data_IF_952610820799
#
_entry.id   IF_952610820799
#
_cell.length_a   1.000
_cell.length_b   1.000
_cell.length_c   1.000
_cell.angle_alpha   90.00
_cell.angle_beta   90.00
_cell.angle_gamma   90.00
#
_symmetry.space_group_name_H-M   'P 1'
#
loop_
_entity.id
_entity.type
_entity.pdbx_description
1 polymer ?
#
# COMPACT_ATOMS: atom_id res chain seq x y z
N UNK A 1 -11.48 -3.18 -0.12
CA UNK A 1 -11.17 -3.19 -1.45
C UNK A 1 -10.22 -4.13 -1.62
N UNK A 2 -10.17 -5.09 -3.19
CA UNK A 2 -8.85 -6.32 -2.83
C UNK A 2 -8.63 -6.21 -4.53
N UNK A 3 -7.48 -6.79 -5.12
CA UNK A 3 -7.07 -7.21 -6.35
C UNK A 3 -6.35 -8.38 -6.69
N UNK A 4 -6.17 -8.96 -7.33
CA UNK A 4 -5.24 -10.29 -7.79
C UNK A 4 -4.41 -10.13 -8.38
N UNK A 5 -2.92 -10.36 -7.76
CA UNK A 5 -1.82 -10.24 -8.26
C UNK A 5 -1.74 -10.67 -9.98
N UNK A 6 -0.68 -10.26 -10.87
CA UNK A 6 -0.77 -10.37 -12.34
C UNK A 6 -0.67 -11.68 -12.50
N UNK A 7 0.02 -12.12 -11.72
CA UNK A 7 0.47 -13.98 -12.17
C UNK A 7 -0.73 -14.57 -11.20
N UNK A 8 -1.88 -14.21 -10.91
CA UNK A 8 -3.25 -15.01 -10.30
C UNK A 8 -3.02 -15.54 -9.08
N UNK A 9 -1.79 -15.69 -8.53
CA UNK A 9 -1.36 -16.43 -7.14
C UNK A 9 -1.61 -15.99 -5.97
N UNK A 10 -1.83 -14.64 -5.98
CA UNK A 10 -2.19 -13.93 -4.91
C UNK A 10 -3.70 -12.93 -5.01
N UNK A 11 -4.26 -13.08 -3.48
CA UNK A 11 -5.31 -12.29 -3.57
C UNK A 11 -5.48 -11.04 -2.49
N UNK A 12 -5.36 -9.94 -2.56
CA UNK A 12 -4.46 -9.01 -1.75
C UNK A 12 -5.87 -8.44 -1.52
N UNK A 13 -6.34 -7.89 -0.11
CA UNK A 13 -7.70 -7.10 0.48
C UNK A 13 -7.45 -6.37 1.46
N UNK A 14 -8.21 -5.20 1.25
CA UNK A 14 -7.91 -4.35 2.38
C UNK A 14 -9.38 -4.30 2.91
N UNK A 15 -9.72 -3.58 4.42
CA UNK A 15 -10.88 -3.13 4.73
C UNK A 15 -11.05 -1.63 5.79
N UNK A 16 -11.81 -1.10 5.61
CA UNK A 16 -11.97 0.49 6.10
C UNK A 16 -12.00 0.26 7.98
N UNK A 17 -11.54 -1.25 8.43
CA UNK A 17 -11.56 -1.44 9.66
C UNK A 17 -10.30 -2.00 9.98
N UNK A 18 -8.99 -1.73 8.88
CA UNK A 18 -7.75 -1.76 9.37
C UNK A 18 -7.13 -3.29 9.36
N UNK A 19 -8.35 -4.58 8.43
CA UNK A 19 -7.80 -5.43 8.51
C UNK A 19 -7.47 -5.42 7.07
N UNK A 20 -6.40 -6.11 6.70
CA UNK A 20 -5.26 -6.39 5.03
C UNK A 20 -4.85 -7.43 5.24
N UNK A 21 -5.09 -8.26 4.28
CA UNK A 21 -4.79 -9.71 4.21
C UNK A 21 -3.97 -9.53 2.78
N UNK A 22 -3.52 -10.86 2.57
CA UNK A 22 -2.95 -11.67 1.58
C UNK A 22 -3.32 -12.81 1.65
N UNK A 23 -4.13 -13.91 0.56
CA UNK A 23 -4.05 -15.29 0.33
C UNK A 23 -3.86 -15.57 -0.67
N UNK A 24 -3.55 -16.98 -0.91
CA UNK A 24 -2.82 -17.98 -1.91
C UNK A 24 -4.28 -17.86 -2.39
N UNK A 25 -4.42 -17.79 -4.04
CA UNK A 25 -5.70 -17.81 -4.71
C UNK A 25 -5.37 -20.11 -5.29
N UNK A 26 -4.02 -19.91 -5.52
CA UNK A 26 -4.18 -21.80 -4.80
C UNK A 26 -4.64 -22.58 -3.58
N UNK A 27 -4.71 -21.85 -2.87
CA UNK A 27 -4.79 -22.24 -1.02
C UNK A 27 -5.51 -21.64 -0.38
N UNK A 28 -6.70 -21.13 -0.26
CA UNK A 28 -7.17 -20.20 0.48
C UNK A 28 -6.71 -20.40 1.80
N UNK A 29 -6.75 -21.81 2.67
CA UNK A 29 -6.32 -21.69 3.71
C UNK A 29 -4.65 -20.51 4.47
N UNK A 30 -4.24 -21.09 2.88
CA UNK A 30 -2.95 -20.22 3.26
C UNK A 30 -3.29 -18.46 3.13
N UNK A 31 -3.56 -18.00 4.32
CA UNK A 31 -4.03 -16.66 4.53
C UNK A 31 -2.76 -16.11 5.10
N UNK A 32 -2.40 -14.41 5.32
CA UNK A 32 -1.44 -13.88 5.50
C UNK A 32 -2.37 -12.79 5.93
N UNK A 33 -2.14 -11.69 7.42
CA UNK A 33 -2.52 -10.72 7.96
C UNK A 33 -1.05 -9.93 8.19
N UNK A 34 -1.09 -8.72 6.79
CA UNK A 34 -0.55 -7.88 6.29
C UNK A 34 0.24 -7.16 7.83
N UNK A 35 1.65 -6.54 7.63
CA UNK A 35 2.07 -5.93 9.18
C UNK A 35 1.41 -4.49 8.79
N UNK A 36 1.22 -3.92 10.08
CA UNK A 36 1.36 -2.89 10.40
C UNK A 36 2.95 -1.85 10.45
N UNK A 37 2.92 -0.76 10.85
CA UNK A 37 4.14 -0.22 11.20
C UNK A 37 4.51 -0.61 12.90
N UNK A 38 3.65 -1.06 13.31
CA UNK A 38 3.66 -1.97 15.14
C UNK A 38 3.87 -3.12 14.73
N UNK A 39 3.86 -4.06 13.91
CA UNK A 39 4.05 -5.31 13.94
C UNK A 39 2.91 -6.25 13.17
N UNK A 40 2.61 -7.41 13.35
CA UNK A 40 1.74 -8.60 12.85
C UNK A 40 1.02 -9.05 14.04
N UNK A 41 -0.54 -8.54 14.39
CA UNK A 41 -1.15 -8.77 15.61
C UNK A 41 -1.17 -10.27 15.77
N UNK A 42 -0.94 -11.38 16.48
CA UNK A 42 -1.49 -12.75 16.59
C UNK A 42 -2.59 -12.63 17.15
N UNK A 43 -3.60 -13.00 17.04
CA UNK A 43 -4.95 -13.40 17.52
C UNK A 43 -5.16 -14.35 18.72
N UNK A 44 -3.89 -15.34 18.92
CA UNK A 44 -4.27 -15.97 20.13
C UNK A 44 -3.38 -15.47 20.86
N UNK A 45 -2.18 -14.57 20.79
CA UNK A 45 -1.49 -13.63 22.37
C UNK A 45 -2.52 -12.39 22.22
N UNK A 46 -2.72 -11.94 21.33
CA UNK A 46 -2.70 -10.30 21.22
C UNK A 46 -1.79 -9.48 21.55
N UNK A 47 -0.63 -10.26 20.82
CA UNK A 47 0.95 -9.52 20.81
C UNK A 47 1.14 -9.42 19.44
N UNK A 48 1.28 -8.36 19.19
CA UNK A 48 2.20 -8.19 18.00
C UNK A 48 3.33 -8.52 17.64
N UNK A 49 3.71 -9.62 16.65
CA UNK A 49 5.05 -9.56 16.11
C UNK A 49 5.31 -9.07 15.64
N UNK A 50 6.99 -8.35 15.78
CA UNK A 50 7.98 -7.33 15.53
C UNK A 50 8.68 -7.83 14.87
N UNK A 51 9.27 -9.28 15.07
CA UNK A 51 10.48 -9.74 14.77
C UNK A 51 11.10 -9.24 13.21
N UNK A 52 10.30 -8.73 12.18
CA UNK A 52 10.76 -8.52 11.36
C UNK A 52 10.43 -7.12 10.84
N UNK A 53 9.83 -6.14 11.86
CA UNK A 53 9.48 -4.84 11.23
C UNK A 53 10.83 -4.09 10.61
N UNK A 54 10.48 -3.06 9.60
CA UNK A 54 10.99 -2.72 8.87
C UNK A 54 11.01 -1.04 9.74
N UNK A 55 12.40 -0.89 10.26
CA UNK A 55 12.07 0.91 10.98
C UNK A 55 11.69 1.87 10.43
N UNK A 56 11.51 3.20 10.47
CA UNK A 56 10.81 3.93 9.80
C UNK A 56 12.19 5.12 9.19
N UNK A 57 12.86 4.95 8.21
CA UNK A 57 13.80 5.94 7.95
C UNK A 57 14.01 7.31 8.79
N UNK A 58 14.92 7.76 8.88
CA UNK A 58 15.06 9.03 9.25
C UNK A 58 14.21 10.34 8.85
N UNK A 59 14.43 9.83 7.38
CA UNK A 59 14.35 10.53 6.45
C UNK A 59 12.50 10.74 6.26
N UNK A 60 12.18 10.38 7.22
CA UNK A 60 10.20 10.11 7.12
C UNK A 60 9.84 10.41 8.11
N UNK A 61 10.56 10.80 9.42
CA UNK A 61 10.26 10.69 11.03
C UNK A 61 9.49 12.30 11.18
N UNK A 62 9.09 13.30 9.94
CA UNK A 62 8.52 14.18 10.31
C UNK A 62 7.26 14.07 9.30
N UNK A 63 7.14 12.50 9.04
CA UNK A 63 5.49 12.58 7.43
C UNK A 63 4.59 11.73 8.66
N UNK A 64 3.67 12.29 7.89
CA UNK A 64 1.92 11.88 8.54
C UNK A 64 2.37 10.09 8.24
N UNK A 65 2.37 9.03 8.95
CA UNK A 65 2.28 7.82 8.89
C UNK A 65 1.05 7.01 9.81
N UNK A 66 -0.33 6.85 9.44
CA UNK A 66 -1.33 6.05 10.45
C UNK A 66 -1.07 4.54 10.36
N UNK A 67 -1.85 3.72 11.23
CA UNK A 67 -1.61 2.68 11.60
C UNK A 67 -2.62 1.81 11.19
N UNK A 68 -4.02 2.98 10.83
CA UNK A 68 -5.29 2.42 11.26
C UNK A 68 -6.02 1.61 10.06
N UNK A 69 -5.93 2.34 8.61
CA UNK A 69 -7.09 1.97 7.62
C UNK A 69 -6.20 2.36 6.03
N UNK A 70 -6.47 1.17 5.48
CA UNK A 70 -6.56 1.21 3.86
C UNK A 70 -8.01 1.26 3.41
N UNK A 71 -8.22 2.03 1.96
CA UNK A 71 -9.39 2.22 1.30
C UNK A 71 -8.80 1.30 0.06
N UNK A 72 -7.89 1.57 -0.59
CA UNK A 72 -7.65 0.38 -1.59
C UNK A 72 -6.17 -0.10 -1.68
N UNK A 73 -5.91 -1.42 -2.80
CA UNK A 73 -4.66 -1.91 -2.86
C UNK A 73 -4.14 -1.43 -4.45
N UNK A 74 -2.81 -1.35 -5.02
CA UNK A 74 -2.45 -0.90 -6.27
C UNK A 74 -1.01 -1.61 -6.34
N UNK A 75 -0.88 -2.56 -7.69
CA UNK A 75 0.60 -2.86 -7.85
C UNK A 75 1.26 -1.72 -8.43
N UNK A 76 2.41 -2.10 -7.61
CA UNK A 76 3.71 -0.99 -8.67
C UNK A 76 4.48 -1.92 -9.48
N UNK A 77 4.85 -3.10 -9.30
CA UNK A 77 5.22 -4.13 -10.12
C UNK A 77 4.47 -5.11 -9.86
N UNK A 78 5.07 -6.34 -11.07
CA UNK A 78 4.18 -7.30 -11.13
C UNK A 78 3.67 -8.26 -9.49
N UNK A 79 4.68 -7.74 -8.23
CA UNK A 79 4.63 -8.61 -7.20
C UNK A 79 4.36 -7.47 -6.50
N UNK A 80 5.13 -6.25 -6.19
CA UNK A 80 5.19 -5.18 -5.09
C UNK A 80 3.45 -4.44 -5.31
N UNK A 81 3.07 -4.37 -4.22
CA UNK A 81 1.87 -3.41 -3.78
C UNK A 81 2.47 -2.47 -2.80
N UNK A 82 1.22 -1.60 -3.46
CA UNK A 82 1.18 -0.51 -1.85
C UNK A 82 -0.38 -0.69 -1.13
N UNK A 83 -0.43 -0.20 -0.05
CA UNK A 83 -1.71 -0.06 0.68
C UNK A 83 -1.69 1.63 0.63
N UNK A 84 -3.05 2.03 0.43
CA UNK A 84 -2.98 3.23 0.05
C UNK A 84 -3.87 4.02 1.66
N UNK A 85 -3.58 4.50 1.94
CA UNK A 85 -4.16 4.97 3.80
C UNK A 85 -5.23 5.60 3.49
N UNK A 86 -6.50 5.15 4.59
CA UNK A 86 -7.65 5.92 4.37
C UNK A 86 -7.41 7.26 5.30
N UNK A 87 -6.38 7.80 5.17
CA UNK A 87 -6.16 9.15 5.82
C UNK A 87 -5.71 10.15 5.01
N UNK A 88 -5.01 11.26 5.23
CA UNK A 88 -4.16 12.22 4.81
C UNK A 88 -2.56 12.37 5.54
N UNK A 89 -2.12 10.71 5.12
CA UNK A 89 -0.85 10.11 5.49
C UNK A 89 -0.48 10.65 3.88
N UNK A 90 0.97 10.94 4.11
CA UNK A 90 2.00 11.08 3.23
C UNK A 90 2.72 9.94 2.71
N UNK A 91 2.87 9.07 3.53
CA UNK A 91 3.90 7.72 3.74
C UNK A 91 2.28 6.43 3.17
N UNK A 92 2.89 5.52 2.02
CA UNK A 92 2.10 4.32 1.92
C UNK A 92 3.30 3.01 2.33
N UNK A 93 2.25 2.37 2.49
CA UNK A 93 3.52 0.63 3.17
C UNK A 93 3.37 -0.25 1.61
N UNK A 94 4.57 -0.67 1.31
CA UNK A 94 4.73 -0.98 0.27
C UNK A 94 4.97 -2.65 0.50
N UNK A 95 4.74 -3.85 0.33
CA UNK A 95 4.84 -4.95 0.45
C UNK A 95 4.65 -5.34 -0.96
N UNK A 96 5.65 -7.05 -0.65
CA UNK A 96 5.80 -8.14 -2.25
C UNK A 96 4.58 -9.13 -1.65
N UNK A 97 3.89 -9.32 -2.78
CA UNK A 97 2.84 -10.93 -2.75
C UNK A 97 4.14 -12.30 -2.06
N UNK A 98 3.31 -12.92 -1.44
CA UNK A 98 3.60 -14.28 -0.84
C UNK A 98 4.84 -13.62 0.53
N UNK A 99 4.56 -12.49 0.87
CA UNK A 99 5.47 -11.78 2.28
C UNK A 99 4.91 -11.09 2.76
N UNK A 100 4.59 -11.61 4.32
CA UNK A 100 3.28 -10.51 5.38
C UNK A 100 3.69 -8.60 5.05
N UNK A 101 5.46 -8.87 5.27
CA UNK A 101 6.11 -7.83 6.13
C UNK A 101 6.33 -7.12 5.39
N UNK A 102 6.45 -5.60 5.75
CA UNK A 102 6.62 -4.33 4.87
C UNK A 102 7.82 -4.34 4.38
N UNK A 103 8.02 -3.93 3.15
CA UNK A 103 9.24 -4.10 2.20
C UNK A 103 9.86 -2.01 2.37
N UNK A 104 9.36 -1.32 2.48
CA UNK A 104 9.49 -0.09 2.45
C UNK A 104 8.57 0.40 2.76
N UNK A 105 8.63 2.28 2.95
CA UNK A 105 7.73 3.52 3.23
C UNK A 105 7.88 4.07 1.86
N UNK A 106 6.62 4.07 0.96
CA UNK A 106 6.75 4.73 0.15
C UNK A 106 5.85 6.43 -0.03
N UNK A 107 7.15 7.46 -0.49
CA UNK A 107 6.10 9.00 -0.50
C UNK A 107 5.01 8.72 -1.36
N UNK A 108 4.02 9.21 -1.01
CA UNK A 108 2.87 9.38 -1.40
C UNK A 108 2.17 10.88 -1.68
N UNK A 109 3.02 11.79 -0.54
CA UNK A 109 2.46 12.86 -0.29
C UNK A 109 0.94 13.35 0.05
N UNK A 110 0.08 14.54 0.34
CA UNK A 110 -1.10 14.52 0.44
C UNK A 110 -1.70 15.71 -0.16
N UNK A 111 -0.61 16.57 -1.07
CA UNK A 111 -0.77 17.93 -1.59
C UNK A 111 -0.70 17.68 -2.72
N UNK A 112 -1.73 17.24 -4.23
CA UNK A 112 -3.05 17.45 -3.40
C UNK A 112 -3.30 16.48 -2.86
N UNK A 113 -4.25 16.12 -2.08
CA UNK A 113 -5.33 15.01 -1.66
C UNK A 113 -5.12 14.03 -2.80
N UNK A 114 -5.22 12.63 -2.19
CA UNK A 114 -5.70 11.32 -2.68
C UNK A 114 -6.89 10.94 -2.26
N UNK A 115 -7.53 11.26 -3.59
CA UNK A 115 -9.46 10.92 -3.96
C UNK A 115 -9.16 9.35 -3.06
N UNK A 116 -10.21 9.26 -2.47
CA UNK A 116 -11.35 7.75 -1.88
C UNK A 116 -12.05 7.22 -2.13
N UNK A 117 -12.22 7.92 -3.21
CA UNK A 117 -13.68 7.55 -4.11
C UNK A 117 -13.58 5.80 -5.07
N UNK A 118 -14.36 5.44 -4.96
CA UNK A 118 -14.21 4.02 -6.07
C UNK A 118 -13.96 4.41 -7.42
N UNK A 119 -13.13 3.64 -8.03
CA UNK A 119 -12.17 4.15 -9.54
C UNK A 119 -11.25 5.27 -9.32
N UNK A 120 -10.90 5.98 -8.18
CA UNK A 120 -9.91 6.72 -8.23
C UNK A 120 -8.13 6.40 -8.67
N UNK A 121 -8.22 5.21 -8.46
CA UNK A 121 -6.35 4.60 -8.54
C UNK A 121 -6.23 3.73 -9.85
N UNK A 122 -5.27 3.89 -10.26
CA UNK A 122 -5.12 2.85 -11.78
C UNK A 122 -3.76 2.96 -11.16
N UNK A 123 -3.44 1.69 -12.12
CA UNK A 123 -1.98 1.34 -12.13
C UNK A 123 -1.76 0.06 -13.34
N UNK A 124 -0.35 0.96 -14.00
CA UNK A 124 0.31 0.14 -15.43
C UNK A 124 1.27 -0.25 -14.69
N UNK A 125 1.51 -1.20 -13.85
CA UNK A 125 2.70 -1.99 -13.19
C UNK A 125 3.56 -2.24 -13.93
N UNK A 126 3.59 -2.69 -15.16
CA UNK A 126 4.66 -3.41 -15.86
C UNK A 126 5.50 -1.91 -15.92
N UNK A 127 4.74 -0.96 -16.59
CA UNK A 127 5.09 0.40 -16.84
C UNK A 127 5.85 1.31 -15.56
N UNK A 128 5.95 0.49 -14.19
CA UNK A 128 5.97 0.97 -12.97
C UNK A 128 5.23 2.48 -12.85
N UNK A 129 3.89 2.53 -13.48
CA UNK A 129 3.02 4.23 -13.29
C UNK A 129 1.55 3.46 -12.05
N UNK A 130 1.67 4.37 -11.40
CA UNK A 130 0.59 4.74 -10.56
C UNK A 130 -0.41 6.21 -10.79
N UNK A 131 -1.16 6.01 -11.24
CA UNK A 131 -2.60 6.75 -11.33
C UNK A 131 -3.63 7.03 -9.89
N UNK A 132 -3.55 8.65 -9.51
CA UNK A 132 -4.65 8.68 -8.37
C UNK A 132 -5.30 9.78 -8.61
N UNK A 133 -6.58 9.97 -8.44
CA UNK A 133 -7.33 11.16 -8.65
C UNK A 133 -6.96 12.05 -7.65
N UNK A 134 -7.23 13.10 -7.30
CA UNK A 134 -7.37 14.03 -6.40
C UNK A 134 -8.88 14.67 -5.95
N UNK A 135 -8.77 14.60 -4.56
CA UNK A 135 -10.03 14.87 -3.73
C UNK A 135 -10.42 16.47 -3.99
N UNK A 136 -11.84 16.39 -4.20
CA UNK A 136 -12.52 17.79 -4.05
C UNK A 136 -12.09 18.45 -5.31
N UNK A 137 -11.17 18.57 -6.01
CA UNK A 137 -10.83 19.54 -7.29
C UNK A 137 -11.24 18.75 -8.43
N UNK A 138 -11.20 17.79 -8.74
CA UNK A 138 -10.92 17.68 -10.21
C UNK A 138 -9.18 17.28 -10.00
N UNK A 139 -9.34 16.48 -11.30
CA UNK A 139 -7.35 16.36 -11.68
C UNK A 139 -6.83 15.17 -11.21
N UNK A 140 -5.45 14.50 -11.57
CA UNK A 140 -5.25 13.13 -10.91
C UNK A 140 -3.58 13.49 -11.01
N UNK A 141 -2.94 12.87 -10.03
CA UNK A 141 -1.37 12.49 -10.09
C UNK A 141 -1.03 11.31 -10.51
N UNK A 142 -0.27 11.21 -10.64
CA UNK A 142 0.88 10.31 -11.92
C UNK A 142 2.35 9.88 -10.97
N UNK A 143 2.39 9.15 -11.07
CA UNK A 143 3.58 8.37 -9.95
C UNK A 143 4.53 7.63 -10.45
N UNK A 144 5.76 7.58 -10.62
CA UNK A 144 6.64 6.77 -11.22
C UNK A 144 7.13 6.06 -10.06
N UNK A 145 6.92 4.85 -10.05
CA UNK A 145 7.55 3.79 -8.89
C UNK A 145 8.95 3.06 -9.59
N UNK A 146 9.53 3.32 -8.75
CA UNK A 146 11.36 2.90 -8.79
C UNK A 146 11.59 1.58 -8.06
N UNK A 147 11.74 0.29 -9.30
CA UNK A 147 12.06 -0.97 -8.08
C UNK A 147 13.06 -0.93 -7.75
N UNK A 148 14.01 -0.67 -7.80
CA UNK A 148 15.52 -0.92 -7.03
C UNK A 148 15.78 0.06 -5.89
N UNK A 149 15.08 1.24 -5.89
CA UNK A 149 15.09 2.24 -4.47
C UNK A 149 13.75 2.14 -3.74
N UNK A 150 12.90 1.68 -4.42
CA UNK A 150 10.73 1.53 -3.89
C UNK A 150 11.03 3.09 -3.49
N UNK A 151 11.33 3.77 -4.53
CA UNK A 151 10.69 4.95 -3.69
C UNK A 151 9.40 5.12 -5.19
N UNK A 152 8.21 6.36 -4.76
CA UNK A 152 7.61 6.19 -5.97
C UNK A 152 7.53 8.21 -5.97
N UNK A 153 8.13 8.92 -7.45
CA UNK A 153 8.27 9.44 -7.37
C UNK A 153 6.99 10.11 -8.47
N UNK A 154 6.57 11.44 -7.77
CA UNK A 154 5.28 11.95 -8.20
C UNK A 154 6.00 13.17 -9.65
N UNK A 155 5.41 12.26 -10.76
CA UNK A 155 6.49 13.08 -12.27
C UNK A 155 5.11 14.15 -12.78
N UNK A 156 3.92 13.97 -12.52
CA UNK A 156 2.59 14.71 -12.94
C UNK A 156 1.96 15.02 -11.90
N UNK A 157 1.34 16.70 -12.50
CA UNK A 157 0.14 16.88 -12.01
C UNK A 157 -0.97 17.64 -12.38
N UNK A 158 -1.91 17.29 -12.83
CA UNK A 158 -3.03 17.65 -13.17
C UNK A 158 -4.32 18.38 -12.31
N UNK A 159 -4.46 19.60 -13.11
CA UNK A 159 -6.06 20.23 -12.70
C UNK A 159 -7.30 19.86 -13.28
#
# INVERSE_FOLDING_TARGET
>A
MGLISSDGKWIVATSENGQRYMWSALNPHQQFKLAAIDGILREDSMIRDKSKLLPIPEKFKDKQISRSDSFAVAFVTEKDFILLPNSNDELALLYTTGDPWIKAYVEIGNKPEISRGNLSIASAYKANILVTGQYGRGGINVYKYHPETKELEKIWVAD
#
